data_IF_716188594772
#
_entry.id   IF_716188594772
#
_cell.length_a   1.000
_cell.length_b   1.000
_cell.length_c   1.000
_cell.angle_alpha   90.00
_cell.angle_beta   90.00
_cell.angle_gamma   90.00
#
_symmetry.space_group_name_H-M   'P 1'
#
loop_
_entity.id
_entity.type
_entity.pdbx_description
1 polymer ?
#
# COMPACT_ATOMS: atom_id res chain seq x y z
N UNK A 1 -0.31 -6.92 -19.20
CA UNK A 1 -1.41 -7.91 -18.53
C UNK A 1 0.32 -8.08 -17.63
N UNK A 2 0.87 -8.89 -18.18
CA UNK A 2 2.14 -9.61 -17.36
C UNK A 2 2.60 -8.94 -16.08
N UNK A 3 3.07 -7.40 -16.26
CA UNK A 3 3.40 -6.48 -15.72
C UNK A 3 2.33 -5.97 -14.29
N UNK A 4 1.08 -6.11 -14.77
CA UNK A 4 0.40 -5.88 -13.71
C UNK A 4 -0.18 -7.07 -12.94
N UNK A 5 -0.15 -8.46 -13.53
CA UNK A 5 -0.39 -9.54 -12.66
C UNK A 5 0.49 -9.53 -11.66
N UNK A 6 2.13 -9.63 -12.43
CA UNK A 6 2.86 -9.56 -11.51
C UNK A 6 3.23 -8.23 -9.91
N UNK A 7 2.72 -7.12 -10.29
CA UNK A 7 2.04 -6.14 -9.22
C UNK A 7 1.17 -6.94 -8.39
N UNK A 8 -0.08 -7.51 -8.89
CA UNK A 8 -0.76 -7.97 -7.84
C UNK A 8 -0.66 -9.25 -6.61
N UNK A 9 0.49 -9.79 -7.24
CA UNK A 9 0.92 -11.09 -6.80
C UNK A 9 2.18 -10.31 -6.11
N UNK A 10 3.00 -9.46 -5.58
CA UNK A 10 3.98 -9.01 -5.19
C UNK A 10 3.78 -8.28 -4.24
N UNK A 11 2.39 -7.60 -4.12
CA UNK A 11 1.00 -6.96 -3.50
C UNK A 11 1.38 -7.62 -2.03
N UNK A 12 0.35 -9.15 -2.94
CA UNK A 12 -0.49 -10.23 -2.04
C UNK A 12 1.49 -10.47 -1.06
N UNK A 13 2.36 -10.85 -1.87
CA UNK A 13 3.29 -11.78 -0.88
C UNK A 13 3.95 -10.54 0.24
N UNK A 14 3.55 -9.42 -0.17
CA UNK A 14 4.05 -8.30 0.99
C UNK A 14 2.98 -8.53 2.03
N UNK A 15 1.64 -8.36 1.60
CA UNK A 15 0.49 -8.85 2.55
C UNK A 15 0.46 -9.47 3.46
N UNK A 16 1.53 -11.18 3.13
CA UNK A 16 1.40 -12.21 3.78
C UNK A 16 2.07 -12.10 4.88
N UNK A 17 2.93 -10.94 4.80
CA UNK A 17 4.55 -10.58 5.69
C UNK A 17 3.46 -9.57 6.56
N UNK A 18 2.55 -8.50 6.71
CA UNK A 18 1.94 -7.54 7.19
C UNK A 18 0.56 -8.24 8.34
N UNK A 19 0.93 -7.90 9.44
CA UNK A 19 0.23 -7.63 10.79
C UNK A 19 0.05 -6.71 11.58
N UNK A 20 -1.27 -6.97 12.17
CA UNK A 20 -1.42 -6.25 13.35
C UNK A 20 -1.36 -7.00 14.78
N UNK A 21 -0.81 -6.39 15.40
CA UNK A 21 -0.62 -7.08 17.12
C UNK A 21 -1.27 -6.13 18.05
N UNK A 22 -1.86 -6.60 18.83
CA UNK A 22 -2.62 -6.09 20.35
C UNK A 22 -2.49 -6.03 21.07
N UNK A 23 -2.00 -4.91 22.09
CA UNK A 23 -1.36 -4.80 23.41
C UNK A 23 -2.50 -5.36 24.48
N UNK A 24 -2.52 -6.44 25.09
CA UNK A 24 -4.02 -6.56 25.83
C UNK A 24 -4.39 -5.22 26.80
N UNK A 25 -2.80 -5.05 27.83
CA UNK A 25 -3.71 -3.99 28.83
C UNK A 25 -3.93 -2.46 27.63
N UNK A 26 -3.34 -1.82 27.03
CA UNK A 26 -3.76 -0.88 26.19
C UNK A 26 -5.32 -1.19 24.85
N UNK A 27 -4.97 -2.22 24.99
CA UNK A 27 -5.80 -2.43 23.72
C UNK A 27 -5.62 -1.51 22.15
N UNK A 28 -4.20 -1.38 22.19
CA UNK A 28 -3.80 -0.52 21.16
C UNK A 28 -2.82 -1.44 20.00
N UNK A 29 -3.64 -1.39 18.65
CA UNK A 29 -3.46 -1.98 17.61
C UNK A 29 -1.87 -1.26 16.96
N UNK A 30 -1.18 -2.04 16.62
CA UNK A 30 0.34 -1.38 15.90
C UNK A 30 0.49 -2.54 15.03
N UNK A 31 0.81 -1.71 13.83
CA UNK A 31 1.22 -2.53 12.57
C UNK A 31 2.69 -3.36 12.89
N UNK A 32 2.87 -4.15 11.92
CA UNK A 32 3.93 -5.02 12.40
C UNK A 32 4.39 -5.76 11.05
N UNK A 33 5.87 -5.91 10.83
CA UNK A 33 6.29 -7.15 10.21
C UNK A 33 6.34 -8.26 10.49
N UNK A 34 5.65 -9.71 10.48
CA UNK A 34 5.87 -10.95 10.27
C UNK A 34 7.18 -11.14 10.12
N UNK A 35 8.03 -12.06 10.97
CA UNK A 35 9.40 -13.02 10.27
C UNK A 35 8.60 -14.38 9.32
N UNK A 36 7.86 -14.48 9.03
CA UNK A 36 6.93 -15.48 8.16
C UNK A 36 5.57 -15.49 7.74
N UNK A 37 6.21 -15.43 6.27
CA UNK A 37 4.68 -15.35 5.80
C UNK A 37 3.26 -16.47 5.83
N UNK A 38 2.12 -15.49 6.47
CA UNK A 38 0.58 -16.30 6.69
C UNK A 38 -0.01 -15.70 6.13
N UNK A 39 -1.45 -15.84 6.13
CA UNK A 39 -2.79 -15.40 6.09
C UNK A 39 -3.34 -14.52 7.21
N UNK A 40 -2.92 -15.00 8.55
CA UNK A 40 -3.35 -14.05 10.15
C UNK A 40 -2.92 -13.08 9.97
N UNK A 41 -3.85 -12.10 9.89
CA UNK A 41 -3.62 -10.93 9.91
C UNK A 41 -3.68 -10.18 11.60
N UNK A 42 -4.85 -10.91 12.49
CA UNK A 42 -4.27 -9.93 14.01
C UNK A 42 -4.22 -11.12 14.76
N UNK A 43 -3.03 -10.53 15.40
CA UNK A 43 -2.01 -11.16 16.61
C UNK A 43 -2.68 -10.63 18.07
N UNK A 44 -2.89 -11.55 18.89
CA UNK A 44 -3.00 -11.18 20.71
C UNK A 44 -2.58 -11.85 21.28
N UNK A 45 -1.80 -10.83 22.43
CA UNK A 45 -0.82 -11.69 23.34
C UNK A 45 -1.51 -12.20 24.59
N UNK A 46 -2.06 -13.62 24.70
CA UNK A 46 -2.03 -13.74 25.68
C UNK A 46 -1.69 -13.71 27.07
N UNK A 47 -0.64 -14.17 27.28
CA UNK A 47 0.32 -14.33 28.50
C UNK A 47 1.34 -12.61 28.43
N UNK A 48 1.05 -11.90 28.19
CA UNK A 48 1.96 -10.51 28.06
C UNK A 48 2.50 -10.24 29.37
N UNK A 49 1.59 -10.11 30.60
CA UNK A 49 2.52 -9.89 32.22
C UNK A 49 1.62 -10.25 33.47
N UNK A 50 0.93 -11.32 32.89
CA UNK A 50 0.06 -12.38 33.61
C UNK A 50 1.44 -13.29 33.83
N UNK A 51 0.84 -14.20 35.35
CA UNK A 51 2.20 -15.33 35.86
C UNK A 51 1.39 -16.39 35.14
N UNK A 52 -0.13 -16.49 34.31
CA UNK A 52 0.14 -17.76 33.53
C UNK A 52 0.91 -18.14 33.04
N UNK A 53 1.03 -19.96 33.07
CA UNK A 53 1.59 -20.64 32.32
C UNK A 53 1.07 -21.41 30.83
N UNK A 54 1.66 -21.27 29.62
CA UNK A 54 1.18 -21.90 28.22
C UNK A 54 0.30 -23.07 28.38
N UNK A 55 0.02 -23.58 30.04
CA UNK A 55 -0.34 -25.31 30.23
C UNK A 55 -1.63 -24.41 30.36
N UNK A 56 -1.93 -23.49 31.28
CA UNK A 56 -3.24 -22.79 31.74
C UNK A 56 -4.07 -21.75 31.00
N UNK A 57 -3.91 -21.99 29.50
CA UNK A 57 -4.28 -21.36 28.36
C UNK A 57 -5.25 -22.58 27.87
N UNK A 58 -6.85 -21.73 28.11
CA UNK A 58 -8.02 -22.45 27.17
C UNK A 58 -7.30 -22.77 25.80
N UNK A 59 -7.81 -23.72 24.80
CA UNK A 59 -7.49 -24.50 23.36
C UNK A 59 -6.86 -23.06 22.87
N UNK A 60 -8.11 -22.31 22.51
CA UNK A 60 -8.19 -21.00 21.61
C UNK A 60 -7.23 -20.10 22.42
N UNK A 61 -6.73 -19.81 23.30
CA UNK A 61 -5.49 -18.68 23.97
C UNK A 61 -4.12 -19.36 23.53
N UNK A 62 -4.18 -21.11 23.53
CA UNK A 62 -3.33 -21.76 23.27
C UNK A 62 -2.67 -22.00 21.94
N UNK A 63 -3.96 -21.96 20.89
CA UNK A 63 -3.50 -21.34 19.97
C UNK A 63 -3.21 -20.14 19.21
N UNK A 64 -3.83 -19.30 19.85
CA UNK A 64 -3.11 -17.60 20.04
C UNK A 64 -1.68 -17.34 20.05
N UNK A 65 -1.49 -18.00 21.20
CA UNK A 65 -0.14 -17.62 21.56
C UNK A 65 0.88 -18.22 21.51
N UNK A 66 0.59 -19.36 20.53
CA UNK A 66 1.84 -20.22 19.72
C UNK A 66 1.86 -19.41 18.49
N UNK A 67 0.98 -18.93 17.50
CA UNK A 67 0.75 -18.15 16.80
C UNK A 67 1.35 -16.91 16.90
N UNK A 68 1.65 -16.34 17.82
CA UNK A 68 2.06 -14.96 18.32
C UNK A 68 3.49 -15.06 18.48
N UNK A 69 3.78 -15.93 18.91
CA UNK A 69 5.62 -16.62 19.44
C UNK A 69 6.06 -16.89 17.94
N UNK A 70 5.21 -17.85 17.04
CA UNK A 70 5.61 -18.04 16.01
C UNK A 70 5.62 -17.33 14.55
N UNK A 71 4.87 -15.92 14.74
CA UNK A 71 4.73 -15.71 13.48
C UNK A 71 4.96 -13.34 14.13
N UNK A 72 4.93 -13.71 14.94
CA UNK A 72 5.53 -12.20 16.13
C UNK A 72 6.44 -12.29 16.24
N UNK A 73 7.19 -13.53 17.34
CA UNK A 73 8.25 -13.34 17.96
C UNK A 73 8.11 -12.50 19.58
N UNK A 74 9.34 -13.29 20.29
CA UNK A 74 9.30 -12.55 21.46
C UNK A 74 10.33 -11.49 21.56
N UNK A 75 11.39 -11.45 20.36
CA UNK A 75 12.44 -10.58 20.12
C UNK A 75 12.29 -9.43 20.02
N UNK A 76 12.73 -9.41 21.35
CA UNK A 76 13.03 -7.35 21.83
C UNK A 76 13.62 -6.94 20.56
N UNK A 77 13.62 -6.13 20.15
CA UNK A 77 14.44 -4.97 18.52
C UNK A 77 14.00 -4.86 17.65
N UNK A 78 12.71 -6.04 17.35
CA UNK A 78 11.53 -5.68 16.09
C UNK A 78 10.99 -4.18 15.79
N UNK A 79 11.47 -2.77 16.80
CA UNK A 79 10.68 -2.07 16.66
C UNK A 79 10.99 -1.24 14.86
N UNK A 80 11.87 -1.49 14.65
CA UNK A 80 12.74 -0.74 13.68
C UNK A 80 11.66 -1.77 12.21
N UNK A 81 11.70 -2.63 12.08
CA UNK A 81 10.47 -3.44 11.41
C UNK A 81 8.93 -2.93 11.46
N UNK A 82 8.97 -2.95 12.43
CA UNK A 82 7.63 -2.36 13.17
C UNK A 82 7.09 -0.82 12.46
N UNK A 83 8.25 -0.40 12.57
CA UNK A 83 8.33 1.65 12.33
C UNK A 83 8.10 1.67 11.04
N UNK A 84 8.63 0.37 10.19
CA UNK A 84 8.43 0.29 9.01
C UNK A 84 7.14 0.05 7.88
N UNK A 85 6.70 -1.08 9.02
CA UNK A 85 5.25 -1.49 8.56
C UNK A 85 4.32 -1.01 7.80
N UNK A 86 4.38 0.88 8.00
CA UNK A 86 3.36 1.80 6.96
C UNK A 86 3.87 2.17 5.94
N UNK A 87 5.25 2.14 5.93
CA UNK A 87 6.04 1.85 4.33
C UNK A 87 5.61 0.71 3.44
N UNK A 88 5.61 -0.27 4.01
CA UNK A 88 5.12 -2.12 3.40
C UNK A 88 3.62 -1.56 3.03
N UNK A 89 2.59 -0.97 3.63
CA UNK A 89 1.58 -0.96 3.81
C UNK A 89 1.20 -0.48 2.72
N UNK A 90 1.94 1.11 3.05
CA UNK A 90 1.85 1.98 1.41
C UNK A 90 2.04 1.49 0.29
N UNK A 91 2.97 0.59 0.38
CA UNK A 91 3.62 -0.10 -1.16
C UNK A 91 2.76 -1.09 -1.85
N UNK A 92 2.23 -1.67 -0.72
CA UNK A 92 1.48 -3.14 -1.09
C UNK A 92 -0.12 -2.36 -2.12
N UNK A 93 -0.52 -1.38 -1.07
CA UNK A 93 -1.55 -1.00 -1.75
C UNK A 93 -1.30 0.02 -3.15
N UNK A 94 -0.44 0.50 -3.11
CA UNK A 94 0.36 1.63 -4.53
C UNK A 94 0.33 0.19 -5.63
N UNK A 95 0.75 -0.74 -5.23
CA UNK A 95 0.86 -2.12 -6.10
C UNK A 95 -0.07 -2.97 -6.29
N UNK A 96 -1.26 -2.94 -5.71
CA UNK A 96 -2.54 -3.34 -5.58
C UNK A 96 -3.21 -2.62 -6.70
N UNK A 97 -3.44 -1.37 -6.19
CA UNK A 97 -4.57 -0.26 -6.76
C UNK A 97 -4.33 -0.18 -8.60
N UNK A 98 -2.65 0.03 -8.55
CA UNK A 98 -2.40 0.34 -9.69
C UNK A 98 -2.21 -1.15 -10.33
N UNK A 99 -2.24 -1.87 -9.91
CA UNK A 99 -2.48 -3.53 -11.16
C UNK A 99 -3.52 -3.67 -11.50
N UNK A 100 -4.13 -2.71 -10.55
CA UNK A 100 -6.06 -3.53 -10.82
C UNK A 100 -6.89 -2.41 -11.42
N UNK A 101 -5.98 -1.62 -11.62
CA UNK A 101 -6.13 -0.06 -12.46
C UNK A 101 -5.91 -0.45 -14.12
N UNK A 102 -4.54 -0.58 -14.06
CA UNK A 102 -4.06 -1.73 -15.22
C UNK A 102 -4.47 -2.78 -15.90
N UNK A 103 -5.37 -3.56 -14.65
CA UNK A 103 -6.51 -5.15 -15.32
C UNK A 103 -7.84 -4.24 -16.10
N UNK A 104 -8.04 -2.97 -15.50
CA UNK A 104 -9.71 -2.63 -15.67
C UNK A 104 -9.40 -1.55 -16.71
N UNK A 105 -8.51 -0.64 -17.31
CA UNK A 105 -8.10 0.43 -18.48
C UNK A 105 -7.32 -0.47 -18.86
N UNK A 106 -8.24 -1.01 -20.29
CA UNK A 106 -7.95 -1.78 -21.13
C UNK A 106 -6.97 -1.56 -22.25
N UNK A 107 -5.86 -3.06 -22.34
CA UNK A 107 -4.48 -2.40 -22.86
C UNK A 107 -3.99 -1.20 -23.81
N UNK A 108 -5.04 -0.82 -25.04
CA UNK A 108 -4.37 -0.15 -25.82
C UNK A 108 -3.23 0.68 -26.09
N UNK A 109 -2.48 1.44 -24.91
CA UNK A 109 -1.42 2.08 -24.71
C UNK A 109 -0.58 2.04 -23.15
N UNK A 110 0.10 0.90 -23.43
CA UNK A 110 1.09 0.54 -22.22
C UNK A 110 2.30 1.40 -22.33
N UNK A 111 2.09 2.70 -21.93
CA UNK A 111 3.16 3.66 -22.26
C UNK A 111 3.84 3.46 -20.84
N UNK A 112 5.67 3.32 -21.19
CA UNK A 112 6.54 3.05 -20.36
C UNK A 112 5.84 3.92 -18.84
N UNK A 113 6.08 3.18 -17.99
CA UNK A 113 6.20 3.81 -16.20
C UNK A 113 7.14 4.94 -16.51
N UNK A 114 6.99 6.27 -16.45
CA UNK A 114 8.10 7.13 -16.18
C UNK A 114 8.60 6.82 -14.22
N UNK A 115 9.38 6.62 -13.75
CA UNK A 115 9.85 7.01 -12.09
C UNK A 115 9.10 8.06 -11.89
N UNK A 116 8.78 9.03 -12.02
CA UNK A 116 8.28 10.16 -11.65
C UNK A 116 6.63 9.76 -11.29
N UNK A 117 6.04 8.84 -12.54
CA UNK A 117 4.98 8.35 -11.44
C UNK A 117 4.93 7.48 -10.64
N UNK A 118 5.68 6.98 -10.27
CA UNK A 118 5.58 5.43 -9.38
C UNK A 118 6.04 6.15 -8.49
N UNK A 119 6.93 7.49 -8.14
CA UNK A 119 7.22 8.01 -6.79
C UNK A 119 5.76 8.86 -6.08
N UNK A 120 5.12 9.28 -7.31
CA UNK A 120 4.05 10.54 -7.31
C UNK A 120 2.74 9.63 -6.47
N UNK A 121 2.80 8.35 -6.75
CA UNK A 121 1.35 7.33 -6.94
C UNK A 121 1.93 6.83 -5.74
N UNK A 122 3.38 6.24 -5.16
CA UNK A 122 3.82 5.87 -3.89
C UNK A 122 3.45 6.76 -2.72
N UNK A 123 4.29 8.15 -2.83
CA UNK A 123 4.42 9.38 -2.16
C UNK A 123 2.59 9.38 -1.77
N UNK A 124 1.35 9.63 -2.85
CA UNK A 124 0.32 10.08 -2.47
C UNK A 124 -0.56 8.47 -1.85
N UNK A 125 0.16 7.39 -1.80
CA UNK A 125 -1.09 6.56 -1.21
C UNK A 125 0.01 6.64 0.53
N UNK A 126 1.20 6.48 0.72
CA UNK A 126 1.92 7.20 1.85
C UNK A 126 0.73 8.72 2.81
N UNK A 127 0.47 9.16 2.12
CA UNK A 127 0.09 10.25 2.55
C UNK A 127 -1.37 9.77 2.84
N UNK A 128 -2.11 9.02 2.13
CA UNK A 128 -3.48 8.72 2.43
C UNK A 128 -3.48 7.93 3.19
N UNK A 129 -2.40 6.94 3.54
CA UNK A 129 -2.67 6.17 4.52
C UNK A 129 -2.12 6.89 5.80
N UNK A 130 -1.18 7.62 6.31
CA UNK A 130 -1.25 8.48 7.06
C UNK A 130 -2.44 9.61 7.68
N UNK A 131 -3.23 10.05 6.77
CA UNK A 131 -4.39 10.94 6.78
C UNK A 131 -5.60 9.71 7.46
N UNK A 132 -5.58 8.59 6.97
CA UNK A 132 -6.62 7.67 7.36
C UNK A 132 -6.46 7.15 8.70
N UNK A 133 -5.10 6.93 8.89
CA UNK A 133 -4.47 6.67 10.14
C UNK A 133 -4.82 7.59 11.30
N UNK A 134 -4.71 8.84 10.67
CA UNK A 134 -4.85 10.43 11.52
C UNK A 134 -6.17 10.60 12.03
N UNK A 135 -7.07 10.22 11.09
CA UNK A 135 -8.32 10.25 11.08
C UNK A 135 -9.09 9.26 12.58
N UNK A 136 -8.61 7.72 12.05
CA UNK A 136 -8.63 6.48 12.87
C UNK A 136 -8.27 6.51 14.25
N UNK A 137 -7.48 7.61 14.70
CA UNK A 137 -7.35 7.65 15.97
C UNK A 137 -7.90 9.10 16.62
N UNK A 138 -8.01 9.70 15.54
CA UNK A 138 -8.88 11.13 16.50
C UNK A 138 -10.35 10.74 16.71
N UNK A 139 -11.17 10.28 15.48
CA UNK A 139 -12.14 9.78 15.59
C UNK A 139 -13.31 8.41 16.03
N UNK A 140 -11.48 7.57 16.70
CA UNK A 140 -12.56 6.37 17.41
C UNK A 140 -13.54 5.75 16.26
N UNK A 141 -13.53 6.03 14.99
CA UNK A 141 -14.28 5.23 14.03
C UNK A 141 -13.76 3.42 13.70
N UNK A 142 -14.86 2.26 13.46
CA UNK A 142 -14.27 1.16 13.60
C UNK A 142 -13.20 1.27 12.53
N UNK A 143 -12.06 0.05 12.71
CA UNK A 143 -11.36 -0.51 11.69
C UNK A 143 -11.23 -0.61 10.29
N UNK A 144 -12.20 -1.73 10.46
CA UNK A 144 -13.07 -2.05 9.14
C UNK A 144 -13.17 -0.65 7.92
N UNK A 145 -13.79 0.36 8.71
CA UNK A 145 -14.61 1.41 7.66
C UNK A 145 -12.88 2.40 7.19
N UNK A 146 -12.40 2.75 8.12
CA UNK A 146 -11.10 3.40 7.79
C UNK A 146 -10.34 2.44 6.52
N UNK A 147 -10.00 0.95 6.60
CA UNK A 147 -9.57 0.29 5.51
C UNK A 147 -10.49 0.15 4.25
N UNK A 148 -11.76 0.37 4.55
CA UNK A 148 -12.33 0.34 3.33
C UNK A 148 -11.96 2.00 3.02
N UNK A 149 -11.97 2.80 3.57
CA UNK A 149 -11.77 4.20 2.90
C UNK A 149 -10.57 4.60 2.40
N UNK A 150 -9.38 4.04 3.09
CA UNK A 150 -7.88 4.23 2.55
C UNK A 150 -7.65 3.16 1.27
N UNK A 151 -8.53 2.17 1.45
CA UNK A 151 -8.30 1.44 -0.43
C UNK A 151 -8.87 2.00 -1.24
N UNK A 152 -9.94 2.84 -0.86
CA UNK A 152 -11.15 3.66 -2.05
C UNK A 152 -10.18 4.44 -2.61
N UNK A 153 -9.95 5.89 -1.05
CA UNK A 153 -8.94 6.45 -1.46
C UNK A 153 -7.56 6.55 -2.62
N UNK A 154 -7.29 5.22 -2.15
CA UNK A 154 -5.87 4.42 -3.19
C UNK A 154 -6.41 4.67 -3.98
N UNK A 155 -7.38 3.83 -4.63
CA UNK A 155 -8.05 3.53 -6.40
C UNK A 155 -8.41 5.01 -7.01
N UNK A 156 -9.04 5.74 -6.26
CA UNK A 156 -9.60 7.35 -6.55
C UNK A 156 -8.24 7.62 -7.13
N UNK A 157 -7.44 8.01 -6.11
CA UNK A 157 -6.08 9.08 -6.34
C UNK A 157 -5.35 8.22 -7.57
N UNK A 158 -4.62 6.92 -7.26
CA UNK A 158 -4.11 6.86 -8.68
C UNK A 158 -5.25 6.75 -10.21
N UNK A 159 -6.63 6.65 -9.96
CA UNK A 159 -7.18 7.02 -11.44
C UNK A 159 -6.94 8.49 -11.51
N UNK A 160 -6.80 9.79 -10.69
CA UNK A 160 -6.71 11.01 -11.08
C UNK A 160 -5.44 11.25 -11.68
N UNK A 161 -4.02 10.04 -10.79
CA UNK A 161 -2.84 10.45 -11.24
C UNK A 161 -3.02 9.83 -12.90
N UNK A 162 -3.51 8.87 -13.00
CA UNK A 162 -3.82 8.45 -14.63
C UNK A 162 -4.33 9.32 -15.57
N UNK A 163 -5.38 10.05 -15.53
CA UNK A 163 -6.27 10.91 -16.14
C UNK A 163 -5.13 12.76 -16.44
N UNK A 164 -4.96 12.86 -15.08
CA UNK A 164 -4.16 14.09 -15.43
C UNK A 164 -3.28 14.21 -16.75
N UNK A 165 -2.26 13.34 -16.48
CA UNK A 165 -1.25 13.01 -17.45
C UNK A 165 -1.67 12.93 -19.10
N UNK A 166 -2.59 11.94 -18.98
CA UNK A 166 -3.45 12.30 -20.37
C UNK A 166 -3.80 13.47 -20.93
N UNK A 167 -4.40 14.58 -20.20
CA UNK A 167 -3.98 16.12 -20.47
C UNK A 167 -3.19 16.59 -20.82
N UNK A 168 -2.19 16.87 -19.97
CA UNK A 168 -0.48 17.34 -20.80
C UNK A 168 -0.16 17.03 -22.04
N UNK A 169 -0.02 15.53 -22.03
CA UNK A 169 0.50 14.86 -23.13
C UNK A 169 -0.46 15.72 -24.17
N UNK A 170 -1.91 15.85 -24.34
CA UNK A 170 -2.07 15.67 -25.48
C UNK A 170 -1.95 18.07 -26.08
N UNK A 171 -1.99 18.41 -24.89
CA UNK A 171 -1.25 20.01 -25.11
C UNK A 171 -0.06 20.19 -25.57
N UNK A 172 1.07 19.06 -25.08
CA UNK A 172 2.21 19.09 -25.81
C UNK A 172 2.08 18.63 -26.95
N UNK A 173 1.35 17.67 -27.43
CA UNK A 173 1.57 16.82 -28.65
C UNK A 173 0.64 18.44 -29.76
N UNK A 174 -0.08 19.15 -28.90
CA UNK A 174 -0.67 20.27 -30.40
C UNK A 174 0.39 21.11 -30.40
N UNK A 175 0.79 21.73 -29.40
CA UNK A 175 1.39 23.04 -29.27
C UNK A 175 3.06 22.49 -29.86
N UNK A 176 3.81 21.29 -30.30
CA UNK A 176 4.64 20.66 -30.83
C UNK A 176 4.26 20.96 -32.36
N UNK A 177 3.42 20.42 -32.98
CA UNK A 177 2.71 21.15 -34.21
C UNK A 177 2.52 22.07 -34.41
N UNK A 178 2.46 23.19 -33.66
CA UNK A 178 2.48 24.72 -33.97
C UNK A 178 3.34 24.94 -33.86
N UNK A 179 4.59 24.84 -33.46
CA UNK A 179 5.89 25.49 -33.50
C UNK A 179 6.87 24.98 -34.64
N UNK A 180 6.47 23.76 -35.14
CA UNK A 180 6.98 23.37 -36.14
C UNK A 180 6.83 23.67 -37.63
N UNK A 181 5.94 24.41 -38.13
CA UNK A 181 5.39 25.17 -39.37
C UNK A 181 5.78 26.69 -39.52
N UNK A 182 6.51 27.11 -39.02
CA UNK A 182 7.11 28.45 -38.62
C UNK A 182 8.68 29.04 -39.29
N UNK A 183 9.34 27.59 -39.61
CA UNK A 183 10.57 27.61 -39.98
C UNK A 183 11.24 27.49 -41.58
N UNK A 184 9.63 26.97 -42.34
CA UNK A 184 10.43 26.90 -44.00
C UNK A 184 9.71 27.96 -44.49
N UNK A 185 11.18 28.90 -44.62
CA UNK A 185 10.80 30.46 -45.40
C UNK A 185 11.10 29.92 -46.61
N UNK A 186 10.63 29.74 -47.40
CA UNK A 186 11.03 29.07 -48.82
C UNK A 186 12.41 29.52 -49.15
N UNK A 187 13.22 29.07 -49.99
CA UNK A 187 14.72 29.18 -50.42
C UNK A 187 14.16 29.97 -52.06
N UNK A 188 14.43 31.00 -51.85
CA UNK A 188 14.88 31.66 -53.25
C UNK A 188 16.03 31.37 -54.10
N UNK A 189 15.68 30.80 -54.65
CA UNK A 189 16.73 30.05 -55.97
C UNK A 189 17.12 31.40 -56.73
N UNK A 190 18.38 32.21 -56.93
CA UNK A 190 18.55 32.93 -57.60
C UNK A 190 19.40 32.32 -58.60
#
# INVERSE_FOLDING_TARGET
MFNSFLKIITAFLIFLFVGIKYHPELNEAHFFIKHKPNFKLEYFRPISDSDVTLEELSNDHLAEELAYREYVGDFMDTDILDELAPFFIALMSYLFATGLLELLISKKRRKRNSPKRIITGYLGNLLLFFGSYAIFWNFHIKGIIIIALYFSGCIIFQYFVFKWKRKSRRKNKHNGRNNGNHHRKPIKNT
#
